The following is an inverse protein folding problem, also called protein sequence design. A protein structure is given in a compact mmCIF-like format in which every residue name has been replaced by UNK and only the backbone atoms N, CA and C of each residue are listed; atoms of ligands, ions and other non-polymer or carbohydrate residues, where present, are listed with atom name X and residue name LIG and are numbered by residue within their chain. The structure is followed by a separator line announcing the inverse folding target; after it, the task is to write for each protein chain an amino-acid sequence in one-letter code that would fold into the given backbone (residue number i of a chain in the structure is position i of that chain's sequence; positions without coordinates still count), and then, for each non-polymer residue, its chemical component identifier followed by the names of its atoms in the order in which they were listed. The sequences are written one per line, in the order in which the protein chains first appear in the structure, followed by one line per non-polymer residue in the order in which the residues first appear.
data_IF_246871738327
#
_entry.id   IF_246871738327
#
_cell.length_a   1.000
_cell.length_b   1.000
_cell.length_c   1.000
_cell.angle_alpha   90.00
_cell.angle_beta   90.00
_cell.angle_gamma   90.00
#
_symmetry.space_group_name_H-M   'P 1'
#
loop_
_entity.id
_entity.type
_entity.pdbx_description
1 polymer ?
#
# COMPACT_ATOMS: atom_id res chain seq x y z
N UNK A 1 -5.67 -5.76 25.04
CA UNK A 1 -5.05 -4.58 24.36
C UNK A 1 -6.00 -4.36 22.87
N UNK A 2 -7.37 -3.95 23.20
CA UNK A 2 -8.53 -3.97 21.86
C UNK A 2 -7.45 -3.90 20.56
N UNK A 3 -7.36 -4.50 19.78
CA UNK A 3 -6.92 -3.83 18.50
C UNK A 3 -7.94 -3.43 17.79
N UNK A 4 -7.98 -2.30 17.70
CA UNK A 4 -8.64 -1.35 16.52
C UNK A 4 -8.18 -1.63 15.36
N UNK A 5 -8.63 -2.23 14.65
CA UNK A 5 -8.39 -2.46 12.64
C UNK A 5 -8.44 -1.20 12.36
N UNK A 6 -9.27 -0.11 12.68
CA UNK A 6 -8.94 1.17 11.84
C UNK A 6 -7.59 2.05 12.14
N UNK A 7 -7.40 1.51 13.47
CA UNK A 7 -5.12 2.09 13.49
C UNK A 7 -4.39 1.51 13.45
N UNK A 8 -4.51 -0.14 12.59
CA UNK A 8 -3.83 -1.25 11.60
C UNK A 8 -3.59 -0.33 10.32
N UNK A 9 -4.92 0.18 9.74
CA UNK A 9 -5.35 0.77 8.50
C UNK A 9 -4.51 1.94 8.55
N UNK A 10 -4.68 2.88 9.21
CA UNK A 10 -4.18 4.34 9.67
C UNK A 10 -2.41 4.39 9.46
N UNK A 11 -2.16 3.23 10.45
CA UNK A 11 -0.37 3.46 10.81
C UNK A 11 0.11 1.90 9.94
N UNK A 12 -0.46 1.97 8.96
CA UNK A 12 -0.27 0.86 7.83
C UNK A 12 1.70 1.06 7.27
N UNK A 13 2.01 2.15 7.12
CA UNK A 13 2.97 2.76 6.44
C UNK A 13 4.24 2.37 7.44
N UNK A 14 3.69 1.89 9.68
CA UNK A 14 4.77 1.41 10.57
C UNK A 14 4.36 -0.01 10.98
N UNK A 15 3.81 -0.31 9.89
CA UNK A 15 3.69 -2.00 9.86
C UNK A 15 4.16 -2.77 8.54
N UNK A 16 4.09 -1.83 7.61
CA UNK A 16 4.35 -2.09 6.15
C UNK A 16 5.99 -2.86 6.00
N UNK A 17 6.57 -2.59 6.90
CA UNK A 17 8.24 -3.68 6.96
C UNK A 17 7.98 -5.42 7.56
N UNK A 18 7.31 -5.24 8.47
CA UNK A 18 6.77 -6.38 9.13
C UNK A 18 5.82 -6.68 8.46
N UNK A 19 4.88 -6.51 7.22
CA UNK A 19 3.90 -6.97 6.17
C UNK A 19 4.80 -7.82 5.43
N UNK A 20 5.88 -6.94 4.56
CA UNK A 20 6.82 -7.38 3.12
C UNK A 20 7.11 -8.43 4.23
N UNK A 21 7.98 -8.67 5.31
CA UNK A 21 8.41 -10.33 5.83
C UNK A 21 7.92 -11.03 6.14
N UNK A 22 6.50 -11.11 6.57
CA UNK A 22 5.15 -12.11 6.78
C UNK A 22 4.54 -12.59 5.87
N UNK A 23 4.28 -11.50 4.85
CA UNK A 23 3.09 -11.83 3.95
C UNK A 23 3.76 -11.49 2.40
N UNK A 24 5.14 -11.51 2.50
CA UNK A 24 6.15 -11.73 1.04
C UNK A 24 4.96 -11.02 0.17
N UNK A 25 4.48 -11.89 -0.98
CA UNK A 25 3.93 -11.68 -1.88
C UNK A 25 2.22 -10.91 -2.06
N UNK A 26 1.96 -11.07 -0.40
CA UNK A 26 0.33 -10.61 -0.34
C UNK A 26 0.53 -9.09 -0.30
N UNK A 27 1.73 -8.36 0.17
CA UNK A 27 1.80 -7.14 0.28
C UNK A 27 1.24 -6.11 -0.65
N UNK A 28 2.17 -6.88 -2.01
CA UNK A 28 1.56 -6.04 -3.47
C UNK A 28 -0.17 -6.01 -3.56
N UNK A 29 -0.77 -6.52 -3.25
CA UNK A 29 -2.09 -6.82 -3.16
C UNK A 29 -2.37 -6.03 -2.48
N UNK A 30 -1.76 -5.86 -1.05
CA UNK A 30 -2.82 -4.95 0.31
C UNK A 30 -2.36 -3.61 -0.55
N UNK A 31 -1.00 -3.02 -1.04
CA UNK A 31 -0.69 -1.81 -1.58
C UNK A 31 -1.15 -1.92 -2.62
N UNK A 32 -1.85 -2.36 -3.65
CA UNK A 32 -2.43 -1.95 -4.61
C UNK A 32 -4.29 -1.27 -4.40
N UNK A 33 -4.55 -2.31 -3.47
CA UNK A 33 -5.85 -2.16 -3.03
C UNK A 33 -6.21 -0.79 -2.00
N UNK A 34 -4.85 -0.80 -0.96
CA UNK A 34 -4.67 1.23 -0.28
C UNK A 34 -4.66 2.17 -1.51
N UNK A 35 -3.80 2.25 -2.49
CA UNK A 35 -3.79 3.36 -3.37
C UNK A 35 -4.93 3.48 -4.28
N UNK A 36 -5.40 2.04 -4.54
CA UNK A 36 -7.01 2.25 -5.46
C UNK A 36 -7.77 2.82 -4.83
N UNK A 37 -8.17 2.71 -3.69
CA UNK A 37 -9.00 3.14 -2.58
C UNK A 37 -9.05 4.48 -2.13
N UNK A 38 -7.68 4.82 -2.16
CA UNK A 38 -7.25 6.31 -2.09
C UNK A 38 -7.80 6.97 -3.09
N UNK A 39 -7.33 6.23 -4.50
CA UNK A 39 -7.88 7.24 -5.81
C UNK A 39 -8.98 7.11 -6.04
N UNK A 40 -9.36 6.15 -5.95
CA UNK A 40 -11.27 5.63 -6.23
C UNK A 40 -11.87 5.84 -5.70
N UNK A 41 -12.00 5.86 -4.40
CA UNK A 41 -12.89 5.90 -3.18
C UNK A 41 -13.29 7.37 -3.08
N UNK A 42 -13.53 8.83 -3.54
CA UNK A 42 -13.96 9.77 -2.93
C UNK A 42 -13.95 10.02 -1.42
N UNK A 43 -14.16 8.89 -0.79
CA UNK A 43 -14.92 9.02 0.66
C UNK A 43 -13.63 8.67 1.76
N UNK A 44 -12.20 8.10 1.06
CA UNK A 44 -11.20 7.53 1.56
C UNK A 44 -9.66 8.31 1.57
N UNK A 45 -9.63 9.02 1.38
CA UNK A 45 -8.76 10.60 1.24
C UNK A 45 -7.55 9.76 2.27
N UNK A 46 -8.05 9.17 3.60
CA UNK A 46 -7.17 9.16 5.23
C UNK A 46 -6.27 7.96 4.59
N UNK A 47 -6.28 7.23 4.05
CA UNK A 47 -5.82 6.23 3.75
C UNK A 47 -3.75 6.83 3.61
N UNK A 48 -3.02 6.38 3.77
CA UNK A 48 -1.74 6.88 4.22
C UNK A 48 -0.68 6.55 3.04
N UNK A 49 -1.32 6.94 1.51
CA UNK A 49 -0.84 5.89 0.56
C UNK A 49 0.10 6.98 0.02
N UNK A 50 0.84 7.61 0.31
CA UNK A 50 2.39 8.33 0.00
C UNK A 50 3.29 7.89 0.41
N UNK A 51 2.70 7.76 2.10
CA UNK A 51 4.01 7.15 2.98
C UNK A 51 4.36 5.92 2.77
N UNK A 52 3.20 4.67 2.40
CA UNK A 52 3.31 3.28 1.92
C UNK A 52 3.91 3.07 0.41
N UNK A 53 4.26 4.47 -0.64
CA UNK A 53 4.66 4.00 -1.39
C UNK A 53 6.24 4.25 -1.16
N UNK A 54 6.55 5.43 -0.47
CA UNK A 54 8.05 5.63 0.19
C UNK A 54 9.02 4.68 0.67
N UNK A 55 7.71 4.11 1.38
CA UNK A 55 8.29 2.53 2.66
C UNK A 55 8.20 1.59 1.89
N UNK A 56 7.68 1.58 0.35
CA UNK A 56 7.32 0.24 -0.07
C UNK A 56 8.74 0.54 -1.22
N UNK A 57 8.71 1.49 -1.47
CA UNK A 57 10.53 1.51 -2.68
C UNK A 57 11.92 1.75 -1.75
N UNK A 58 11.67 1.99 -0.47
CA UNK A 58 12.56 1.89 0.31
C UNK A 58 13.04 0.35 1.00
N UNK A 59 11.89 -0.28 1.22
CA UNK A 59 12.08 -2.01 1.04
C UNK A 59 12.48 -2.83 -0.14
N UNK A 60 12.06 -2.03 -1.60
CA UNK A 60 12.37 -3.16 -2.21
C UNK A 60 13.47 -2.12 -3.00
N UNK A 61 14.13 -1.50 -2.81
CA UNK A 61 15.96 -1.05 -2.90
C UNK A 61 16.30 -1.88 -2.02
N UNK A 62 15.91 -2.42 -0.77
CA UNK A 62 16.52 -3.54 0.29
C UNK A 62 16.30 -5.04 -0.15
N UNK A 63 16.52 -5.03 -1.65
CA UNK A 63 15.68 -6.67 -1.65
C UNK A 63 14.42 -7.47 -0.94
N UNK A 64 13.60 -6.43 -0.35
CA UNK A 64 12.68 -6.90 0.33
C UNK A 64 11.47 -7.19 -0.89
N UNK A 65 11.63 -6.96 -1.95
CA UNK A 65 10.25 -6.65 -3.08
C UNK A 65 10.92 -6.34 -4.41
N UNK A 66 10.63 -6.44 -5.79
CA UNK A 66 11.13 -6.55 -7.14
C UNK A 66 10.46 -4.91 -7.61
N UNK A 67 10.69 -4.19 -7.88
CA UNK A 67 10.80 -2.15 -7.58
C UNK A 67 9.94 -2.20 -8.86
N UNK A 68 9.98 -3.16 -10.23
CA UNK A 68 9.64 -3.27 -11.57
C UNK A 68 8.19 -3.46 -11.31
N UNK A 69 7.90 -4.80 -10.85
CA UNK A 69 6.73 -5.35 -10.37
C UNK A 69 5.78 -4.35 -9.62
N UNK A 70 6.64 -3.97 -8.16
CA UNK A 70 5.61 -2.93 -7.50
C UNK A 70 5.66 -1.57 -8.40
N UNK A 71 6.27 -1.08 -8.91
CA UNK A 71 5.82 0.19 -10.02
C UNK A 71 4.51 0.32 -11.06
N UNK A 72 4.89 -1.24 -11.51
CA UNK A 72 3.64 -1.26 -12.47
C UNK A 72 2.70 -1.42 -11.96
N UNK A 73 2.34 -2.41 -10.96
CA UNK A 73 1.22 -2.61 -9.67
C UNK A 73 0.10 -1.49 -9.19
N UNK A 74 1.73 -0.46 -8.47
CA UNK A 74 1.11 0.73 -8.55
C UNK A 74 0.25 1.65 -9.32
N UNK A 75 1.14 1.76 -10.38
CA UNK A 75 0.63 2.44 -11.69
C UNK A 75 -0.84 2.76 -11.73
N UNK A 76 -1.19 0.81 -12.39
CA UNK A 76 -2.15 0.23 -12.34
C UNK A 76 -3.69 0.60 -11.45
N UNK A 77 -3.28 0.67 -10.16
CA UNK A 77 -4.04 0.83 -9.37
C UNK A 77 -4.31 2.21 -9.38
N UNK A 78 -3.55 2.97 -9.28
CA UNK A 78 -3.48 4.49 -9.48
C UNK A 78 -4.95 4.89 -10.49
N UNK A 79 -4.19 4.46 -12.03
CA UNK A 79 -4.88 4.77 -13.39
C UNK A 79 -6.52 4.12 -12.70
N UNK A 80 -6.82 2.69 -12.27
CA UNK A 80 -7.66 2.18 -12.26
C UNK A 80 -8.63 2.78 -11.04
N UNK A 81 -7.99 3.05 -10.13
CA UNK A 81 -9.07 4.06 -8.78
C UNK A 81 -9.46 5.38 -9.41
N UNK A 82 -8.15 6.14 -10.22
CA UNK A 82 -8.68 7.29 -10.72
C UNK A 82 -9.84 7.10 -11.94
N UNK A 83 -9.71 6.36 -12.59
CA UNK A 83 -10.70 5.91 -13.49
C UNK A 83 -12.34 5.32 -12.69
N UNK A 84 -12.60 5.25 -11.66
CA UNK A 84 -13.64 4.62 -10.57
C UNK A 84 -14.40 5.94 -10.01
N UNK A 85 -13.21 6.85 -9.78
CA UNK A 85 -13.82 8.44 -9.28
C UNK A 85 -14.54 9.09 -9.95
#
# INVERSE_FOLDING_TARGET
MEFNPLDLILHLDVYLDLLVTNYGTWVYAILFLVIFCETGLVIMPFLPGDSLLFIAGAVAAGGGMDPVLLAGLLMLAAILGDSTN
#
